data_IF_200072059453
#
_entry.id   IF_200072059453
#
_cell.length_a   1.000
_cell.length_b   1.000
_cell.length_c   1.000
_cell.angle_alpha   90.00
_cell.angle_beta   90.00
_cell.angle_gamma   90.00
#
_symmetry.space_group_name_H-M   'P 1'
#
loop_
_entity.id
_entity.type
_entity.pdbx_description
1 polymer ?
#
# COMPACT_ATOMS: atom_id res chain seq x y z
N UNK A 1 6.90 2.92 -13.30
CA UNK A 1 7.04 2.84 -12.00
C UNK A 1 7.65 4.29 -12.41
N UNK A 2 7.23 4.76 -10.95
CA UNK A 2 7.77 6.61 -11.03
C UNK A 2 8.74 6.68 -10.10
N UNK A 3 10.26 7.02 -9.89
CA UNK A 3 10.65 7.48 -8.74
C UNK A 3 10.84 9.10 -8.38
N UNK A 4 10.55 9.77 -7.44
CA UNK A 4 10.58 10.81 -6.66
C UNK A 4 11.45 11.28 -5.76
N UNK A 5 12.15 12.59 -5.56
CA UNK A 5 12.88 12.80 -4.62
C UNK A 5 11.91 13.96 -3.56
N UNK A 6 12.26 14.05 -2.51
CA UNK A 6 11.63 14.80 -1.81
C UNK A 6 10.09 14.67 -1.41
N UNK A 7 9.40 13.42 -1.92
CA UNK A 7 7.95 13.32 -1.81
C UNK A 7 7.58 12.76 -0.42
N UNK A 8 5.98 13.23 -0.67
CA UNK A 8 5.02 13.05 0.28
C UNK A 8 4.15 11.69 -0.52
N UNK A 9 3.72 10.92 1.17
CA UNK A 9 2.54 10.17 0.36
C UNK A 9 1.38 10.33 -0.74
N UNK A 10 0.79 11.54 -0.79
CA UNK A 10 -0.17 12.62 -1.84
C UNK A 10 0.30 12.68 -2.89
N UNK A 11 1.73 12.44 -3.44
CA UNK A 11 2.21 12.45 -4.82
C UNK A 11 1.55 11.27 -5.47
N UNK A 12 1.47 9.55 -5.12
CA UNK A 12 0.45 8.79 -5.36
C UNK A 12 -0.72 9.04 -5.94
N UNK A 13 -1.65 10.04 -5.46
CA UNK A 13 -2.96 10.65 -6.04
C UNK A 13 -2.56 11.62 -7.60
N UNK A 14 -1.58 12.41 -7.69
CA UNK A 14 -1.19 13.25 -8.66
C UNK A 14 -0.72 12.44 -9.80
N UNK A 15 0.13 11.46 -9.50
CA UNK A 15 0.83 10.41 -10.02
C UNK A 15 -0.32 9.37 -10.89
N UNK A 16 -1.41 8.86 -10.25
CA UNK A 16 -2.29 7.93 -10.48
C UNK A 16 -3.62 8.40 -11.07
N UNK A 17 -4.15 9.60 -10.74
CA UNK A 17 -4.53 10.64 -11.64
C UNK A 17 -4.68 10.76 -13.15
N UNK A 18 -3.29 11.06 -13.22
CA UNK A 18 -2.42 11.91 -14.29
C UNK A 18 -2.56 10.10 -15.31
N UNK A 19 -2.08 9.30 -14.92
CA UNK A 19 -1.69 7.81 -15.29
C UNK A 19 -2.98 7.06 -15.81
N UNK A 20 -4.13 7.75 -14.88
CA UNK A 20 -5.39 6.64 -15.16
C UNK A 20 -5.16 5.33 -14.40
N UNK A 21 -4.18 5.33 -13.24
CA UNK A 21 -3.86 4.36 -12.35
C UNK A 21 -5.54 3.76 -11.72
N UNK A 22 -5.56 2.36 -11.92
CA UNK A 22 -6.58 2.10 -10.90
C UNK A 22 -5.82 1.51 -9.75
N UNK A 23 -4.91 1.52 -9.30
CA UNK A 23 -4.39 1.19 -8.13
C UNK A 23 -3.07 2.54 -7.89
N UNK A 24 -2.53 2.77 -6.82
CA UNK A 24 -1.06 3.31 -6.35
C UNK A 24 -0.89 2.67 -5.06
N UNK A 25 0.56 2.14 -5.43
CA UNK A 25 1.05 1.38 -3.80
C UNK A 25 2.20 2.76 -4.14
N UNK A 26 2.14 3.84 -2.86
CA UNK A 26 4.02 4.60 -2.93
C UNK A 26 4.60 3.36 -1.50
N UNK A 27 5.85 3.35 -2.18
CA UNK A 27 6.94 3.18 -1.20
C UNK A 27 7.49 4.29 -0.67
N UNK A 28 7.41 4.08 0.72
CA UNK A 28 8.66 5.71 1.16
C UNK A 28 8.78 5.53 2.38
N UNK A 29 10.31 5.68 2.46
CA UNK A 29 11.19 5.70 3.79
C UNK A 29 9.82 6.71 5.03
N UNK A 30 10.37 5.62 5.52
CA UNK A 30 9.57 6.67 7.11
C UNK A 30 10.44 7.55 7.99
N UNK A 31 10.18 8.22 8.81
CA UNK A 31 10.95 9.55 9.49
C UNK A 31 11.78 8.38 10.57
N UNK A 32 12.84 8.47 10.16
CA UNK A 32 14.10 7.78 11.37
C UNK A 32 13.63 7.94 12.97
N UNK A 33 13.42 6.78 13.28
CA UNK A 33 13.27 6.94 15.05
C UNK A 33 14.72 7.09 15.16
N UNK A 34 14.79 7.00 16.51
CA UNK A 34 16.10 7.02 17.61
C UNK A 34 16.51 5.23 16.93
N UNK A 35 15.78 4.23 16.76
CA UNK A 35 16.53 2.73 17.07
C UNK A 35 16.15 2.31 15.68
N UNK A 36 15.69 3.06 14.59
CA UNK A 36 15.08 2.65 13.47
C UNK A 36 14.92 3.71 12.36
N UNK A 37 16.41 3.58 11.75
CA UNK A 37 16.27 4.85 10.30
C UNK A 37 15.98 4.10 9.49
N UNK A 38 15.60 2.59 9.39
CA UNK A 38 15.42 2.08 8.09
C UNK A 38 14.15 1.69 7.84
N UNK A 39 13.62 2.20 8.07
CA UNK A 39 11.98 2.08 8.66
C UNK A 39 11.54 2.04 6.95
N UNK A 40 10.58 1.48 5.73
CA UNK A 40 9.98 1.19 5.15
C UNK A 40 8.52 1.44 5.58
N UNK A 41 7.43 2.46 4.69
CA UNK A 41 6.20 2.18 4.39
C UNK A 41 5.51 2.59 3.11
N UNK A 42 4.29 1.96 3.05
CA UNK A 42 3.55 1.11 1.56
C UNK A 42 2.26 2.35 2.33
N UNK A 43 1.82 2.74 1.34
CA UNK A 43 0.49 3.80 1.24
C UNK A 43 -0.29 3.08 -0.14
N UNK A 44 -1.31 1.96 -0.06
CA UNK A 44 -1.95 1.74 -1.24
C UNK A 44 -3.74 2.72 -1.37
N UNK A 45 -3.61 3.17 -2.36
CA UNK A 45 -4.93 3.70 -2.71
C UNK A 45 -5.58 3.27 -4.01
N UNK A 46 -6.70 2.98 -3.90
CA UNK A 46 -7.43 2.58 -4.73
C UNK A 46 -7.93 3.35 -5.58
N UNK A 47 -8.40 3.56 -7.03
CA UNK A 47 -8.68 5.00 -8.22
C UNK A 47 -7.85 6.49 -7.24
N UNK A 48 -7.08 6.31 -7.46
CA UNK A 48 -6.12 7.58 -6.73
C UNK A 48 -6.70 8.91 -7.49
N UNK A 49 -6.74 9.77 -6.79
CA UNK A 49 -7.16 11.21 -7.29
C UNK A 49 -6.91 12.58 -6.28
N UNK A 50 -6.65 13.67 -6.48
CA UNK A 50 -6.53 14.79 -6.15
C UNK A 50 -6.99 14.95 -4.58
N UNK A 51 -8.76 14.64 -4.59
CA UNK A 51 -9.00 14.67 -3.23
C UNK A 51 -9.17 13.85 -2.26
N UNK A 52 -8.27 12.76 -2.37
CA UNK A 52 -8.34 11.82 -1.35
C UNK A 52 -7.80 12.08 -0.03
N UNK A 53 -8.40 11.35 0.63
CA UNK A 53 -8.43 11.69 2.23
C UNK A 53 -7.41 10.58 2.89
N UNK A 54 -6.21 10.77 4.27
CA UNK A 54 -5.27 9.77 4.36
C UNK A 54 -6.61 8.73 5.13
N UNK A 55 -7.87 9.12 5.40
CA UNK A 55 -8.60 7.78 5.58
C UNK A 55 -8.80 6.84 4.76
N UNK A 56 -8.56 7.16 3.47
CA UNK A 56 -9.15 6.10 2.28
C UNK A 56 -7.85 5.57 1.87
N UNK A 57 -6.59 5.37 2.31
CA UNK A 57 -5.27 4.87 2.24
C UNK A 57 -5.19 3.86 3.02
N UNK A 58 -4.94 2.31 2.71
CA UNK A 58 -3.63 1.98 2.94
C UNK A 58 -2.63 1.73 3.92
N UNK A 59 -2.53 1.61 4.66
CA UNK A 59 -0.46 1.84 5.08
C UNK A 59 0.05 0.46 6.24
N UNK A 60 0.81 0.00 5.49
CA UNK A 60 2.12 -0.84 5.68
C UNK A 60 3.24 -0.34 6.17
N UNK A 61 3.16 -0.42 7.57
CA UNK A 61 4.47 0.54 8.23
C UNK A 61 5.67 -0.62 9.23
N UNK A 62 6.42 -0.09 9.49
CA UNK A 62 7.52 -0.50 10.03
C UNK A 62 8.49 -1.93 9.47
N UNK A 63 8.46 -1.45 7.74
CA UNK A 63 8.97 -2.79 6.98
C UNK A 63 9.96 -2.44 7.13
N UNK A 64 10.90 -3.16 7.81
CA UNK A 64 12.26 -3.71 8.04
C UNK A 64 13.22 -4.96 8.83
N UNK A 65 13.97 -5.59 8.98
CA UNK A 65 14.43 -6.41 9.50
C UNK A 65 14.13 -6.96 10.74
N UNK A 66 14.33 -6.43 11.84
CA UNK A 66 13.56 -5.79 12.83
C UNK A 66 12.03 -5.45 13.34
N UNK A 67 11.58 -5.53 11.77
CA UNK A 67 9.97 -4.99 12.22
C UNK A 67 9.07 -6.31 11.13
N UNK A 68 8.67 -5.52 10.37
CA UNK A 68 7.63 -6.14 9.22
C UNK A 68 8.30 -6.54 8.69
N UNK A 69 8.85 -8.19 8.36
CA UNK A 69 10.11 -8.89 7.62
C UNK A 69 9.30 -8.03 6.18
N UNK A 70 10.35 -8.10 5.17
CA UNK A 70 9.92 -7.90 3.34
C UNK A 70 9.10 -8.74 2.89
N UNK A 71 9.29 -10.10 3.24
CA UNK A 71 8.44 -11.23 2.59
C UNK A 71 6.76 -11.14 3.13
N UNK A 72 6.85 -10.73 4.50
CA UNK A 72 5.81 -10.67 4.92
C UNK A 72 4.75 -9.34 4.48
N UNK A 73 5.43 -8.12 4.38
CA UNK A 73 5.19 -6.88 3.43
C UNK A 73 4.90 -7.07 2.26
N UNK A 74 5.20 -7.54 1.81
CA UNK A 74 5.27 -7.81 0.26
C UNK A 74 4.05 -8.89 0.11
N UNK A 75 3.72 -9.99 0.85
CA UNK A 75 1.99 -10.54 1.25
C UNK A 75 1.36 -10.00 1.87
N UNK A 76 1.05 -9.50 2.65
CA UNK A 76 0.44 -7.99 2.90
C UNK A 76 -0.09 -7.48 1.70
N UNK A 77 0.86 -6.49 1.33
CA UNK A 77 0.56 -5.62 0.03
C UNK A 77 -0.07 -6.29 -1.09
N UNK A 78 0.14 -7.46 -1.64
CA UNK A 78 -0.47 -8.08 -2.75
C UNK A 78 -1.87 -8.55 -1.92
N UNK A 79 -2.22 -9.04 -0.61
CA UNK A 79 -3.37 -9.46 -0.43
C UNK A 79 -4.14 -8.02 -0.87
N UNK A 80 -3.71 -7.07 -0.36
CA UNK A 80 -4.81 -5.62 -0.01
C UNK A 80 -4.94 -5.30 -1.34
N UNK A 81 -4.04 -5.45 -2.43
CA UNK A 81 -3.80 -4.85 -3.37
C UNK A 81 -5.43 -5.94 -3.83
N UNK A 82 -4.99 -6.97 -3.87
CA UNK A 82 -6.60 -7.88 -4.89
C UNK A 82 -7.23 -7.61 -3.88
N UNK A 83 -7.60 -7.36 -3.06
CA UNK A 83 -8.88 -7.44 -2.31
C UNK A 83 -9.03 -5.57 -2.72
N UNK A 84 -8.48 -4.94 -2.81
CA UNK A 84 -8.72 -3.60 -3.17
C UNK A 84 -9.38 -3.53 -4.99
N UNK A 85 -9.05 -4.21 -5.78
CA UNK A 85 -9.89 -4.80 -7.20
C UNK A 85 -10.81 -5.57 -6.86
N UNK A 86 -11.02 -6.82 -5.77
CA UNK A 86 -12.46 -7.27 -6.08
C UNK A 86 -13.58 -6.48 -5.11
N UNK A 87 -12.80 -5.55 -3.99
CA UNK A 87 -14.20 -4.96 -3.65
C UNK A 87 -14.07 -3.34 -3.60
N UNK A 88 -13.34 -2.72 -4.66
CA UNK A 88 -13.05 -1.47 -4.85
C UNK A 88 -13.05 -0.83 -3.95
N UNK A 89 -12.15 -0.89 -2.81
CA UNK A 89 -12.06 -0.38 -2.14
C UNK A 89 -10.76 0.23 -1.29
N UNK A 90 -9.98 1.43 -0.74
CA UNK A 90 -8.73 1.17 0.26
C UNK A 90 -9.22 1.66 1.42
N UNK A 91 -8.45 2.07 2.38
CA UNK A 91 -8.49 2.35 3.50
C UNK A 91 -9.14 1.88 4.66
N UNK A 92 -9.87 2.89 5.62
CA UNK A 92 -10.69 2.76 6.97
C UNK A 92 -11.56 1.18 5.85
N UNK A 93 -12.24 1.44 4.73
CA UNK A 93 -13.50 0.13 4.57
C UNK A 93 -11.99 -0.53 4.29
N UNK A 94 -11.37 -1.08 3.96
CA UNK A 94 -10.24 -2.50 3.79
C UNK A 94 -9.41 -2.68 5.05
N UNK A 95 -10.24 -3.57 5.52
CA UNK A 95 -9.47 -3.84 7.09
C UNK A 95 -8.45 -5.13 6.21
N UNK A 96 -7.45 -5.44 6.86
CA UNK A 96 -6.00 -6.05 6.65
C UNK A 96 -6.57 -7.46 7.17
N UNK A 97 -6.94 -8.63 6.54
CA UNK A 97 -7.22 -9.91 7.34
C UNK A 97 -6.42 -10.74 6.20
N UNK A 98 -5.27 -10.59 5.84
CA UNK A 98 -4.51 -11.72 5.22
C UNK A 98 -3.92 -12.71 6.16
N UNK A 99 -3.86 -12.52 7.15
CA UNK A 99 -3.34 -13.25 8.30
C UNK A 99 -4.43 -14.40 8.47
N UNK A 100 -5.62 -14.40 7.91
CA UNK A 100 -6.95 -14.84 8.60
C UNK A 100 -6.96 -16.40 7.73
N UNK A 101 -7.02 -18.00 8.11
CA UNK A 101 -6.36 -18.63 7.32
C UNK A 101 -8.00 -18.79 6.63
N UNK A 102 -9.31 -18.55 7.48
CA UNK A 102 -10.10 -18.54 6.46
C UNK A 102 -10.72 -17.90 5.67
N UNK A 103 -9.33 -17.23 5.58
CA UNK A 103 -9.82 -16.27 3.81
C UNK A 103 -8.75 -16.90 3.01
N UNK A 104 -7.86 -17.97 3.65
CA UNK A 104 -6.58 -18.14 2.21
C UNK A 104 -6.97 -19.29 1.65
N UNK A 105 -7.24 -18.74 -0.20
CA UNK A 105 -7.69 -19.03 -1.00
C UNK A 105 -7.30 -17.64 -2.62
N UNK A 106 -6.00 -18.44 -2.13
CA UNK A 106 -5.16 -17.91 -3.66
C UNK A 106 -5.27 -16.86 -3.97
N UNK A 107 -4.17 -15.49 -3.67
CA UNK A 107 -3.87 -14.01 -4.47
C UNK A 107 -3.69 -15.03 -5.89
N UNK A 108 -5.20 -14.19 -6.48
CA UNK A 108 -5.25 -14.76 -7.43
C UNK A 108 -4.47 -13.74 -8.98
N UNK A 109 -3.58 -13.62 -9.74
CA UNK A 109 -3.42 -12.81 -10.69
C UNK A 109 -4.32 -12.75 -11.66
N UNK A 110 -4.68 -11.19 -11.65
CA UNK A 110 -5.87 -10.76 -12.44
C UNK A 110 -5.60 -11.08 -14.18
N UNK A 111 -6.50 -11.32 -14.65
CA UNK A 111 -6.42 -12.37 -15.52
C UNK A 111 -5.81 -10.70 -16.58
N UNK A 112 -4.74 -11.15 -17.34
CA UNK A 112 -4.33 -9.91 -18.59
C UNK A 112 -5.15 -9.74 -19.33
#
# INVERSE_FOLDING_TARGET
MVLAHQSRVALGDDIGETLKARAVAILIGERPGLSSPDSLGVYLTWQPHRQRLESERNCISNIRPEGLSHDAAAFKLAWLLEQAFLRRLTGVGLKDESDNPALHGKIKPLPL
#
